data_IF_560240420864
#
_entry.id   IF_560240420864
#
_cell.length_a   1.000
_cell.length_b   1.000
_cell.length_c   1.000
_cell.angle_alpha   90.00
_cell.angle_beta   90.00
_cell.angle_gamma   90.00
#
_symmetry.space_group_name_H-M   'P 1'
#
loop_
_entity.id
_entity.type
_entity.pdbx_description
1 polymer ?
2 non-polymer ?
3 water ?
#
# COMPACT_ATOMS: atom_id res chain seq x y z
N UNK A 2 -8.33 -35.79 -4.26
CA UNK A 2 -9.39 -36.72 -4.77
C UNK A 2 -9.83 -36.27 -6.15
N UNK A 3 -10.75 -35.31 -6.19
CA UNK A 3 -11.15 -34.67 -7.43
C UNK A 3 -10.43 -33.34 -7.59
N UNK A 4 -10.24 -32.92 -8.84
CA UNK A 4 -9.71 -31.60 -9.13
C UNK A 4 -10.86 -30.71 -9.60
N UNK A 5 -11.26 -29.79 -8.73
CA UNK A 5 -12.39 -28.92 -9.03
C UNK A 5 -11.88 -27.59 -9.56
N UNK A 6 -12.40 -27.18 -10.70
CA UNK A 6 -12.08 -25.88 -11.28
C UNK A 6 -12.85 -24.78 -10.57
N UNK A 7 -12.14 -23.72 -10.19
CA UNK A 7 -12.72 -22.60 -9.47
C UNK A 7 -13.28 -21.54 -10.41
N UNK A 8 -14.43 -20.97 -10.04
CA UNK A 8 -14.97 -19.82 -10.73
C UNK A 8 -14.06 -18.61 -10.48
N UNK A 9 -14.06 -17.66 -11.41
CA UNK A 9 -13.25 -16.45 -11.24
C UNK A 9 -13.93 -15.51 -10.26
N UNK A 10 -15.21 -15.22 -10.51
CA UNK A 10 -16.00 -14.38 -9.63
C UNK A 10 -17.38 -15.00 -9.36
N UNK A 11 -18.05 -14.50 -8.34
CA UNK A 11 -19.40 -14.91 -8.01
C UNK A 11 -20.20 -13.75 -7.41
N UNK A 12 -21.37 -13.47 -7.98
CA UNK A 12 -22.30 -12.53 -7.37
C UNK A 12 -23.26 -13.29 -6.47
N UNK A 13 -23.27 -12.95 -5.18
CA UNK A 13 -24.05 -13.71 -4.22
C UNK A 13 -25.05 -12.85 -3.45
N UNK A 14 -25.84 -13.51 -2.62
CA UNK A 14 -26.79 -12.84 -1.74
C UNK A 14 -26.44 -13.24 -0.30
N UNK A 15 -26.93 -12.47 0.70
CA UNK A 15 -26.48 -12.91 2.04
C UNK A 15 -26.92 -14.32 2.41
N UNK A 16 -26.09 -15.03 3.15
CA UNK A 16 -26.41 -16.40 3.53
C UNK A 16 -25.20 -17.23 3.87
N UNK A 17 -25.19 -18.47 3.44
CA UNK A 17 -24.05 -19.33 3.68
C UNK A 17 -23.50 -19.75 2.33
N UNK A 18 -22.20 -19.59 2.13
CA UNK A 18 -21.55 -20.01 0.89
C UNK A 18 -21.09 -21.45 0.97
N UNK A 19 -21.36 -22.21 -0.08
CA UNK A 19 -20.95 -23.60 -0.18
C UNK A 19 -20.01 -23.77 -1.36
N UNK A 20 -19.14 -24.77 -1.26
CA UNK A 20 -18.19 -25.11 -2.32
C UNK A 20 -18.79 -25.14 -3.74
N UNK A 21 -19.99 -25.73 -3.87
CA UNK A 21 -20.69 -25.80 -5.16
C UNK A 21 -20.87 -24.44 -5.83
N UNK A 22 -20.99 -23.39 -5.01
CA UNK A 22 -21.18 -22.02 -5.50
C UNK A 22 -19.94 -21.48 -6.22
N UNK A 23 -18.76 -21.92 -5.80
CA UNK A 23 -17.51 -21.43 -6.39
C UNK A 23 -16.77 -22.43 -7.28
N UNK A 24 -17.46 -23.49 -7.70
CA UNK A 24 -16.88 -24.46 -8.63
C UNK A 24 -17.68 -24.52 -9.93
N UNK A 25 -17.01 -24.85 -11.02
CA UNK A 25 -17.65 -24.98 -12.32
C UNK A 25 -18.51 -26.25 -12.41
N UNK A 26 -17.99 -27.36 -11.87
CA UNK A 26 -18.74 -28.61 -11.82
C UNK A 26 -19.67 -28.69 -10.61
N UNK A 27 -20.73 -29.51 -10.73
CA UNK A 27 -21.69 -29.71 -9.65
C UNK A 27 -21.13 -30.61 -8.56
N UNK A 28 -21.05 -30.06 -7.35
CA UNK A 28 -20.64 -30.83 -6.18
C UNK A 28 -21.75 -30.73 -5.13
N UNK A 29 -22.01 -31.84 -4.44
CA UNK A 29 -22.91 -31.79 -3.29
C UNK A 29 -22.10 -31.65 -2.01
N UNK A 30 -22.38 -30.58 -1.26
CA UNK A 30 -21.73 -30.35 0.02
C UNK A 30 -22.57 -29.45 0.91
N UNK A 31 -22.55 -29.75 2.19
CA UNK A 31 -23.44 -29.11 3.15
C UNK A 31 -22.65 -28.33 4.21
N UNK A 32 -21.33 -28.30 4.08
CA UNK A 32 -20.51 -27.58 5.05
C UNK A 32 -20.38 -26.09 4.74
N UNK A 33 -20.47 -25.30 5.80
CA UNK A 33 -20.39 -23.83 5.72
C UNK A 33 -18.96 -23.39 5.43
N UNK A 34 -18.78 -22.70 4.31
CA UNK A 34 -17.47 -22.22 3.90
C UNK A 34 -17.27 -20.78 4.40
N UNK A 35 -18.23 -19.91 4.09
CA UNK A 35 -18.18 -18.51 4.51
C UNK A 35 -19.58 -18.05 4.91
N UNK A 36 -19.64 -17.07 5.80
CA UNK A 36 -20.88 -16.38 6.14
C UNK A 36 -20.95 -15.13 5.28
N UNK A 37 -21.89 -15.07 4.36
CA UNK A 37 -21.96 -14.00 3.39
C UNK A 37 -22.84 -12.83 3.88
N UNK A 38 -22.25 -11.66 4.10
CA UNK A 38 -22.99 -10.52 4.65
C UNK A 38 -23.18 -9.42 3.62
N UNK A 39 -24.30 -8.69 3.70
CA UNK A 39 -24.61 -7.86 2.55
C UNK A 39 -23.58 -6.75 2.34
N UNK A 40 -23.25 -6.49 1.09
CA UNK A 40 -22.41 -5.36 0.71
C UNK A 40 -20.92 -5.52 0.89
N UNK A 41 -20.48 -6.71 1.31
CA UNK A 41 -19.07 -7.00 1.54
C UNK A 41 -18.48 -7.88 0.44
N UNK A 42 -17.16 -7.74 0.22
CA UNK A 42 -16.46 -8.49 -0.81
C UNK A 42 -15.68 -9.63 -0.17
N UNK A 43 -15.74 -10.80 -0.78
CA UNK A 43 -15.08 -11.98 -0.24
C UNK A 43 -14.00 -12.48 -1.17
N UNK A 44 -12.96 -13.08 -0.60
CA UNK A 44 -11.93 -13.67 -1.42
C UNK A 44 -11.70 -15.07 -0.89
N UNK A 45 -12.13 -16.08 -1.65
CA UNK A 45 -11.90 -17.46 -1.25
C UNK A 45 -10.49 -17.88 -1.67
N UNK A 46 -9.64 -18.15 -0.69
CA UNK A 46 -8.25 -18.48 -0.94
C UNK A 46 -8.00 -19.98 -0.96
N UNK A 47 -6.83 -20.38 -1.47
CA UNK A 47 -6.39 -21.77 -1.50
C UNK A 47 -6.10 -22.27 -0.09
N UNK A 48 -5.65 -21.37 0.77
CA UNK A 48 -5.38 -21.70 2.16
C UNK A 48 -6.68 -21.99 2.93
N UNK A 49 -7.76 -21.32 2.54
CA UNK A 49 -9.09 -21.64 3.09
C UNK A 49 -9.54 -23.01 2.59
N UNK A 50 -9.32 -23.27 1.31
CA UNK A 50 -9.75 -24.53 0.70
C UNK A 50 -8.94 -25.71 1.20
N UNK A 51 -7.65 -25.48 1.49
CA UNK A 51 -6.78 -26.54 2.04
C UNK A 51 -7.22 -26.91 3.45
N UNK A 52 -7.77 -25.94 4.18
CA UNK A 52 -8.28 -26.15 5.53
C UNK A 52 -9.62 -26.86 5.55
N UNK A 53 -10.56 -26.36 4.74
CA UNK A 53 -11.92 -26.90 4.70
C UNK A 53 -11.97 -28.25 3.99
N UNK A 54 -11.41 -28.30 2.78
CA UNK A 54 -11.37 -29.54 2.01
C UNK A 54 -9.93 -29.94 1.64
N UNK A 55 -9.19 -30.54 2.60
CA UNK A 55 -7.81 -30.95 2.34
C UNK A 55 -7.72 -32.18 1.44
N UNK A 56 -8.84 -32.84 1.22
CA UNK A 56 -8.91 -34.08 0.45
C UNK A 56 -9.03 -33.84 -1.05
N UNK A 57 -9.43 -32.63 -1.43
CA UNK A 57 -9.56 -32.26 -2.84
C UNK A 57 -8.46 -31.32 -3.31
N UNK A 58 -8.14 -31.40 -4.60
CA UNK A 58 -7.23 -30.45 -5.24
C UNK A 58 -8.06 -29.41 -5.99
N UNK A 59 -7.46 -28.25 -6.22
CA UNK A 59 -8.17 -27.14 -6.84
C UNK A 59 -7.35 -26.51 -7.94
N UNK A 60 -8.01 -26.25 -9.07
CA UNK A 60 -7.39 -25.55 -10.19
C UNK A 60 -8.18 -24.28 -10.51
N UNK A 61 -7.68 -23.49 -11.45
CA UNK A 61 -8.33 -22.23 -11.81
C UNK A 61 -7.56 -21.03 -11.31
N UNK A 62 -8.27 -19.91 -11.06
CA UNK A 62 -7.72 -18.69 -10.49
C UNK A 62 -7.21 -18.89 -9.07
N UNK A 63 -6.32 -18.00 -8.64
CA UNK A 63 -5.72 -18.08 -7.31
C UNK A 63 -6.78 -18.01 -6.22
N UNK A 64 -7.68 -17.05 -6.38
CA UNK A 64 -8.77 -16.81 -5.45
C UNK A 64 -10.09 -16.66 -6.21
N UNK A 65 -11.19 -16.91 -5.52
CA UNK A 65 -12.52 -16.61 -6.05
C UNK A 65 -13.01 -15.33 -5.41
N UNK A 66 -13.44 -14.37 -6.22
CA UNK A 66 -13.92 -13.08 -5.73
C UNK A 66 -15.46 -13.01 -5.71
N UNK A 67 -16.02 -12.87 -4.50
CA UNK A 67 -17.46 -12.89 -4.28
C UNK A 67 -17.98 -11.53 -3.82
N UNK A 68 -18.95 -11.01 -4.56
CA UNK A 68 -19.65 -9.78 -4.21
C UNK A 68 -21.00 -10.17 -3.64
N UNK A 69 -21.30 -9.74 -2.41
CA UNK A 69 -22.63 -9.97 -1.87
C UNK A 69 -23.53 -8.73 -2.03
N UNK A 70 -24.64 -8.92 -2.73
CA UNK A 70 -25.68 -7.90 -2.82
C UNK A 70 -26.19 -7.38 -1.46
N UNK A 71 -26.73 -6.16 -1.45
CA UNK A 71 -27.28 -5.61 -0.22
C UNK A 71 -26.98 -4.13 -0.06
N UNK A 72 -27.73 -3.48 0.82
CA UNK A 72 -27.49 -2.10 1.20
C UNK A 72 -26.08 -1.98 1.76
N UNK A 73 -25.52 -0.79 1.69
CA UNK A 73 -24.09 -0.62 1.94
C UNK A 73 -23.78 -0.11 3.33
N UNK A 74 -24.74 -0.20 4.24
CA UNK A 74 -24.63 0.40 5.56
C UNK A 74 -23.70 -0.38 6.48
N UNK A 75 -23.80 -1.69 6.46
CA UNK A 75 -22.92 -2.53 7.26
C UNK A 75 -21.46 -2.32 6.80
N UNK A 76 -21.24 -2.50 5.50
CA UNK A 76 -19.95 -2.24 4.84
C UNK A 76 -19.35 -0.90 5.27
N UNK A 77 -20.11 0.17 5.11
CA UNK A 77 -19.70 1.50 5.51
C UNK A 77 -19.27 1.54 6.97
N UNK A 78 -20.07 0.95 7.85
CA UNK A 78 -19.79 0.98 9.28
C UNK A 78 -18.56 0.12 9.63
N UNK A 79 -18.39 -0.96 8.89
CA UNK A 79 -17.21 -1.81 9.01
C UNK A 79 -15.96 -1.07 8.50
N UNK A 80 -16.03 -0.52 7.28
CA UNK A 80 -14.91 0.24 6.69
C UNK A 80 -14.48 1.45 7.50
N UNK A 81 -15.45 2.21 8.02
CA UNK A 81 -15.15 3.32 8.91
C UNK A 81 -14.34 2.84 10.13
N UNK A 82 -14.74 1.69 10.67
CA UNK A 82 -14.09 1.11 11.84
C UNK A 82 -12.68 0.58 11.56
N UNK A 83 -12.51 -0.13 10.43
CA UNK A 83 -11.17 -0.57 10.01
C UNK A 83 -10.26 0.64 9.89
N UNK A 84 -10.73 1.67 9.17
CA UNK A 84 -10.01 2.94 9.00
C UNK A 84 -9.43 3.51 10.29
N UNK A 85 -10.19 3.42 11.37
CA UNK A 85 -9.76 3.91 12.68
C UNK A 85 -8.69 3.03 13.32
N UNK A 86 -8.87 1.70 13.29
CA UNK A 86 -7.91 0.80 13.91
C UNK A 86 -6.68 0.55 13.05
N UNK A 87 -6.84 0.59 11.74
CA UNK A 87 -5.72 0.35 10.81
C UNK A 87 -4.81 1.56 10.64
N UNK A 88 -5.40 2.75 10.71
CA UNK A 88 -4.77 4.06 10.43
C UNK A 88 -4.98 4.52 8.98
N UNK A 89 -5.52 3.63 8.15
CA UNK A 89 -5.58 3.84 6.70
C UNK A 89 -6.89 4.45 6.19
N UNK A 90 -6.83 4.99 4.97
CA UNK A 90 -8.01 5.45 4.24
C UNK A 90 -7.92 5.01 2.77
N UNK A 91 -9.02 5.10 2.02
CA UNK A 91 -9.09 4.79 0.58
C UNK A 91 -8.55 3.39 0.25
N UNK A 92 -8.92 2.41 1.06
CA UNK A 92 -8.41 1.05 0.91
C UNK A 92 -9.50 0.10 0.43
N UNK A 93 -9.09 -1.05 -0.11
CA UNK A 93 -10.01 -2.14 -0.35
C UNK A 93 -9.82 -3.14 0.78
N UNK A 94 -10.93 -3.78 1.18
CA UNK A 94 -10.88 -4.92 2.11
C UNK A 94 -11.69 -6.12 1.60
N UNK A 95 -11.15 -7.31 1.82
CA UNK A 95 -11.72 -8.56 1.35
C UNK A 95 -11.80 -9.48 2.54
N UNK A 96 -12.96 -10.07 2.78
CA UNK A 96 -13.01 -11.07 3.85
C UNK A 96 -12.45 -12.40 3.34
N UNK A 97 -11.54 -13.00 4.12
CA UNK A 97 -10.85 -14.21 3.69
C UNK A 97 -11.12 -15.41 4.61
N UNK A 98 -11.74 -15.13 5.75
CA UNK A 98 -12.19 -16.14 6.68
C UNK A 98 -13.36 -15.53 7.44
N UNK A 99 -14.40 -16.32 7.71
CA UNK A 99 -15.43 -15.91 8.68
C UNK A 99 -15.62 -16.97 9.77
N UNK A 100 -15.98 -16.52 10.97
CA UNK A 100 -16.37 -17.41 12.06
C UNK A 100 -17.70 -16.95 12.65
N UNK A 101 -18.49 -17.90 13.16
CA UNK A 101 -19.78 -17.60 13.77
C UNK A 101 -20.97 -18.25 13.09
N UNK A 102 -22.13 -17.61 13.21
CA UNK A 102 -23.33 -18.06 12.52
C UNK A 102 -23.91 -16.94 11.65
N UNK A 103 -24.69 -17.30 10.65
CA UNK A 103 -25.43 -16.30 9.88
C UNK A 103 -26.47 -15.68 10.81
N UNK A 104 -26.42 -14.35 10.96
CA UNK A 104 -27.42 -13.65 11.76
C UNK A 104 -28.78 -13.56 11.06
N UNK A 105 -29.83 -13.34 11.85
CA UNK A 105 -31.16 -13.14 11.28
C UNK A 105 -31.23 -11.79 10.58
N UNK A 106 -30.81 -10.75 11.28
CA UNK A 106 -30.82 -9.38 10.79
C UNK A 106 -29.38 -8.89 10.65
N UNK A 107 -29.15 -7.95 9.74
CA UNK A 107 -27.77 -7.53 9.43
C UNK A 107 -27.38 -6.15 9.98
N UNK A 108 -28.07 -5.68 11.01
CA UNK A 108 -27.73 -4.43 11.68
C UNK A 108 -26.95 -4.77 12.93
N UNK A 109 -25.61 -4.58 12.90
CA UNK A 109 -24.80 -4.92 14.06
C UNK A 109 -25.05 -4.00 15.24
N UNK A 110 -24.88 -4.51 16.44
CA UNK A 110 -24.89 -3.69 17.64
C UNK A 110 -23.50 -3.06 17.82
N UNK A 111 -22.48 -3.92 17.83
CA UNK A 111 -21.11 -3.50 18.08
C UNK A 111 -20.21 -3.93 16.93
N UNK A 112 -19.20 -3.12 16.64
CA UNK A 112 -18.20 -3.47 15.63
C UNK A 112 -16.81 -3.26 16.21
N UNK A 113 -16.12 -4.36 16.52
CA UNK A 113 -14.78 -4.31 17.11
C UNK A 113 -13.74 -4.89 16.15
N UNK A 114 -12.67 -4.13 15.91
CA UNK A 114 -11.62 -4.52 14.96
C UNK A 114 -10.27 -4.67 15.66
N UNK A 115 -9.62 -5.83 15.45
CA UNK A 115 -8.29 -6.06 16.05
C UNK A 115 -7.30 -6.54 14.97
N UNK A 116 -6.05 -6.12 15.11
CA UNK A 116 -4.99 -6.52 14.18
C UNK A 116 -4.56 -7.96 14.43
N UNK A 117 -4.59 -8.78 13.39
CA UNK A 117 -4.11 -10.15 13.48
C UNK A 117 -2.62 -10.17 13.14
N UNK A 118 -2.31 -9.63 11.97
CA UNK A 118 -0.94 -9.49 11.50
C UNK A 118 -0.88 -8.29 10.56
N UNK A 119 0.15 -8.27 9.72
CA UNK A 119 0.30 -7.25 8.69
C UNK A 119 -0.82 -7.36 7.66
N UNK A 120 -1.60 -6.30 7.53
CA UNK A 120 -2.69 -6.18 6.54
C UNK A 120 -3.92 -7.06 6.79
N UNK A 121 -4.00 -7.64 7.99
CA UNK A 121 -5.05 -8.59 8.32
C UNK A 121 -5.72 -8.20 9.63
N UNK A 122 -7.03 -7.96 9.58
CA UNK A 122 -7.77 -7.52 10.75
C UNK A 122 -8.97 -8.43 11.02
N UNK A 123 -9.24 -8.68 12.30
CA UNK A 123 -10.43 -9.41 12.70
C UNK A 123 -11.55 -8.43 13.03
N UNK A 124 -12.58 -8.42 12.21
CA UNK A 124 -13.73 -7.56 12.43
C UNK A 124 -14.85 -8.35 13.10
N UNK A 125 -15.06 -8.06 14.37
CA UNK A 125 -16.05 -8.76 15.15
C UNK A 125 -17.38 -8.00 15.15
N UNK A 126 -18.45 -8.70 14.81
CA UNK A 126 -19.78 -8.10 14.76
C UNK A 126 -20.73 -8.77 15.73
N UNK A 127 -21.29 -8.00 16.65
CA UNK A 127 -22.34 -8.46 17.51
C UNK A 127 -23.69 -8.14 16.95
N UNK A 128 -24.50 -9.17 16.87
CA UNK A 128 -25.88 -8.98 16.46
C UNK A 128 -26.76 -9.33 17.66
N UNK A 129 -28.00 -8.82 17.68
CA UNK A 129 -28.93 -9.20 18.76
C UNK A 129 -29.03 -10.73 18.96
N UNK A 130 -28.93 -11.50 17.88
CA UNK A 130 -29.07 -12.96 17.96
C UNK A 130 -27.76 -13.75 18.03
N UNK A 131 -26.70 -13.24 17.43
CA UNK A 131 -25.47 -14.02 17.25
C UNK A 131 -24.22 -13.14 17.01
N UNK A 132 -23.11 -13.77 16.62
CA UNK A 132 -21.83 -13.10 16.43
C UNK A 132 -21.20 -13.52 15.09
N UNK A 133 -20.63 -12.57 14.35
CA UNK A 133 -19.76 -12.90 13.21
C UNK A 133 -18.37 -12.25 13.33
N UNK A 134 -17.31 -13.05 13.21
CA UNK A 134 -15.95 -12.53 13.00
C UNK A 134 -15.53 -12.65 11.52
N UNK A 135 -15.15 -11.53 10.91
CA UNK A 135 -14.63 -11.55 9.55
C UNK A 135 -13.16 -11.21 9.63
N UNK A 136 -12.32 -12.09 9.09
CA UNK A 136 -10.91 -11.78 8.93
C UNK A 136 -10.76 -11.12 7.56
N UNK A 137 -10.30 -9.88 7.58
CA UNK A 137 -10.30 -9.06 6.38
C UNK A 137 -8.88 -8.66 5.95
N UNK A 138 -8.53 -8.98 4.71
CA UNK A 138 -7.26 -8.59 4.12
C UNK A 138 -7.39 -7.21 3.50
N UNK A 139 -6.49 -6.32 3.87
CA UNK A 139 -6.49 -4.95 3.40
C UNK A 139 -5.55 -4.79 2.21
N UNK A 140 -6.03 -4.10 1.17
CA UNK A 140 -5.25 -3.81 -0.02
C UNK A 140 -5.40 -2.34 -0.41
N UNK A 141 -4.28 -1.73 -0.80
CA UNK A 141 -4.31 -0.42 -1.45
C UNK A 141 -3.48 -0.53 -2.71
N UNK A 142 -4.17 -0.75 -3.83
CA UNK A 142 -3.52 -0.95 -5.12
C UNK A 142 -3.45 0.37 -5.84
N UNK A 143 -2.24 0.78 -6.23
CA UNK A 143 -2.04 2.09 -6.86
C UNK A 143 -0.92 2.03 -7.87
N UNK A 144 -0.85 3.03 -8.75
CA UNK A 144 0.26 3.15 -9.68
C UNK A 144 1.46 3.82 -9.04
N UNK A 145 2.55 3.08 -8.92
CA UNK A 145 3.78 3.59 -8.31
C UNK A 145 4.93 3.70 -9.32
N UNK A 146 5.95 4.46 -8.94
CA UNK A 146 7.11 4.70 -9.80
C UNK A 146 8.13 3.57 -9.64
N UNK A 147 8.43 2.89 -10.75
CA UNK A 147 9.33 1.74 -10.76
C UNK A 147 10.47 2.01 -11.74
N UNK A 148 11.67 1.56 -11.39
CA UNK A 148 12.87 1.75 -12.23
C UNK A 148 12.86 0.99 -13.55
N UNK A 149 13.14 1.71 -14.64
CA UNK A 149 13.37 1.12 -15.96
C UNK A 149 14.78 0.60 -16.12
N UNK A 150 15.72 1.19 -15.38
CA UNK A 150 17.13 0.83 -15.52
C UNK A 150 17.90 0.98 -14.21
N UNK A 151 19.08 0.38 -14.15
CA UNK A 151 19.95 0.48 -12.97
C UNK A 151 20.47 1.89 -12.76
N UNK A 152 20.53 2.30 -11.50
CA UNK A 152 21.01 3.63 -11.15
C UNK A 152 22.00 3.53 -9.99
N UNK A 153 22.87 4.53 -9.87
CA UNK A 153 23.96 4.48 -8.89
C UNK A 153 23.80 5.59 -7.84
N UNK A 154 24.60 5.49 -6.78
CA UNK A 154 24.69 6.52 -5.75
C UNK A 154 25.05 7.83 -6.44
N UNK A 155 24.25 8.87 -6.20
CA UNK A 155 24.54 10.19 -6.75
C UNK A 155 23.89 10.49 -8.10
N UNK A 156 23.31 9.47 -8.74
CA UNK A 156 22.61 9.68 -10.00
C UNK A 156 21.35 10.54 -9.83
N UNK A 157 21.16 11.51 -10.72
CA UNK A 157 19.90 12.25 -10.81
C UNK A 157 18.87 11.39 -11.53
N UNK A 158 17.69 11.25 -10.95
CA UNK A 158 16.57 10.58 -11.63
C UNK A 158 16.00 11.47 -12.73
N UNK A 159 15.93 10.93 -13.94
CA UNK A 159 15.24 11.61 -15.04
C UNK A 159 14.08 10.75 -15.56
N UNK A 160 13.22 11.36 -16.37
CA UNK A 160 12.00 10.70 -16.86
C UNK A 160 12.26 9.38 -17.58
N UNK A 161 13.46 9.24 -18.13
CA UNK A 161 13.87 8.03 -18.85
C UNK A 161 14.22 6.87 -17.91
N UNK A 162 14.44 7.19 -16.64
CA UNK A 162 14.86 6.17 -15.68
C UNK A 162 13.65 5.42 -15.11
N UNK A 163 12.48 6.05 -15.19
CA UNK A 163 11.32 5.53 -14.46
C UNK A 163 10.08 5.30 -15.31
N UNK A 164 9.29 4.30 -14.91
CA UNK A 164 7.97 4.08 -15.46
C UNK A 164 6.98 3.93 -14.31
N UNK A 165 5.70 3.83 -14.66
CA UNK A 165 4.63 3.69 -13.69
C UNK A 165 4.11 2.26 -13.74
N UNK A 166 3.92 1.66 -12.57
CA UNK A 166 3.38 0.29 -12.45
C UNK A 166 2.39 0.19 -11.31
N UNK A 167 1.35 -0.62 -11.49
CA UNK A 167 0.36 -0.88 -10.44
C UNK A 167 0.95 -1.80 -9.36
N UNK A 168 0.86 -1.40 -8.09
CA UNK A 168 1.38 -2.21 -6.98
C UNK A 168 0.50 -2.09 -5.72
N UNK A 169 0.59 -3.09 -4.84
CA UNK A 169 -0.03 -3.00 -3.53
C UNK A 169 0.85 -2.19 -2.58
N UNK A 170 0.38 -0.99 -2.27
CA UNK A 170 1.09 -0.06 -1.40
C UNK A 170 1.26 -0.62 0.02
N UNK A 171 0.40 -1.55 0.41
CA UNK A 171 0.49 -2.14 1.74
C UNK A 171 1.52 -3.28 1.82
N UNK A 172 2.14 -3.58 0.68
CA UNK A 172 3.20 -4.57 0.58
C UNK A 172 4.51 -3.92 0.08
N UNK A 173 4.60 -2.60 0.21
CA UNK A 173 5.80 -1.85 -0.09
C UNK A 173 6.42 -1.36 1.22
N UNK A 174 7.73 -1.60 1.39
CA UNK A 174 8.46 -1.11 2.57
C UNK A 174 8.99 0.28 2.27
N UNK A 175 8.44 1.28 2.95
CA UNK A 175 8.75 2.67 2.67
C UNK A 175 7.62 3.34 1.94
N UNK A 176 7.69 4.65 1.80
CA UNK A 176 6.66 5.43 1.13
C UNK A 176 6.98 5.55 -0.37
N UNK A 177 6.10 5.00 -1.23
CA UNK A 177 6.34 5.07 -2.67
C UNK A 177 5.98 6.43 -3.30
N UNK A 178 6.24 6.56 -4.59
CA UNK A 178 5.86 7.75 -5.36
C UNK A 178 4.76 7.41 -6.35
N UNK A 179 3.85 8.35 -6.57
CA UNK A 179 2.66 8.07 -7.38
C UNK A 179 2.69 8.83 -8.70
N UNK A 180 3.82 9.48 -8.95
CA UNK A 180 3.98 10.34 -10.11
C UNK A 180 5.46 10.47 -10.43
N UNK A 181 5.78 10.43 -11.72
CA UNK A 181 7.14 10.65 -12.19
C UNK A 181 7.61 12.05 -11.76
N UNK A 182 6.69 13.02 -11.82
CA UNK A 182 6.92 14.39 -11.41
C UNK A 182 7.38 14.56 -9.95
N UNK A 183 7.10 13.56 -9.11
CA UNK A 183 7.52 13.59 -7.72
C UNK A 183 8.98 13.19 -7.54
N UNK A 184 9.52 12.43 -8.49
CA UNK A 184 10.86 11.86 -8.36
C UNK A 184 11.93 12.47 -9.27
N UNK A 185 11.52 13.04 -10.41
CA UNK A 185 12.50 13.64 -11.33
C UNK A 185 13.22 14.82 -10.70
N UNK A 186 14.55 14.82 -10.79
CA UNK A 186 15.38 15.83 -10.16
C UNK A 186 15.98 15.34 -8.86
N UNK A 187 15.42 14.27 -8.31
CA UNK A 187 15.93 13.69 -7.08
C UNK A 187 17.22 12.96 -7.33
N UNK A 188 18.03 12.82 -6.28
CA UNK A 188 19.33 12.20 -6.34
C UNK A 188 19.29 10.87 -5.58
N UNK A 189 19.66 9.79 -6.25
CA UNK A 189 19.68 8.47 -5.63
C UNK A 189 20.70 8.37 -4.50
N UNK A 190 20.27 7.82 -3.36
CA UNK A 190 21.19 7.59 -2.24
C UNK A 190 21.87 6.24 -2.39
N UNK A 191 21.41 5.44 -3.37
CA UNK A 191 21.94 4.09 -3.52
C UNK A 191 22.03 3.54 -4.95
N UNK A 192 22.76 2.43 -5.07
CA UNK A 192 22.74 1.64 -6.27
C UNK A 192 21.50 0.74 -6.26
N UNK A 193 20.59 1.00 -7.19
CA UNK A 193 19.35 0.24 -7.30
C UNK A 193 19.32 -0.45 -8.66
N UNK A 194 18.68 -1.62 -8.71
CA UNK A 194 18.57 -2.36 -9.96
C UNK A 194 17.20 -2.09 -10.56
N UNK A 195 17.06 -2.32 -11.87
CA UNK A 195 15.79 -2.22 -12.56
C UNK A 195 14.72 -3.05 -11.85
N UNK A 196 13.47 -2.56 -11.84
CA UNK A 196 12.37 -3.26 -11.19
C UNK A 196 12.11 -2.81 -9.77
N UNK A 197 13.06 -2.04 -9.23
CA UNK A 197 12.95 -1.53 -7.87
C UNK A 197 11.90 -0.43 -7.78
N UNK A 198 10.89 -0.68 -6.94
CA UNK A 198 9.88 0.33 -6.59
C UNK A 198 10.58 1.42 -5.80
N UNK A 199 10.48 2.63 -6.31
CA UNK A 199 11.18 3.76 -5.73
C UNK A 199 10.46 4.17 -4.47
N UNK A 200 11.21 4.45 -3.41
CA UNK A 200 10.61 4.95 -2.17
C UNK A 200 11.36 6.18 -1.65
N UNK A 201 10.67 6.99 -0.87
CA UNK A 201 11.20 8.24 -0.32
C UNK A 201 12.58 8.11 0.35
N UNK A 202 12.80 6.99 1.01
CA UNK A 202 14.02 6.76 1.78
C UNK A 202 15.24 6.43 0.93
N UNK A 203 15.05 6.32 -0.38
CA UNK A 203 16.15 5.92 -1.28
C UNK A 203 16.72 7.09 -2.06
N UNK A 204 16.04 8.22 -1.97
CA UNK A 204 16.39 9.39 -2.75
C UNK A 204 16.53 10.59 -1.84
N UNK A 205 17.19 11.62 -2.33
CA UNK A 205 17.24 12.88 -1.62
C UNK A 205 17.07 14.01 -2.59
N UNK A 206 16.65 15.16 -2.08
CA UNK A 206 16.47 16.35 -2.88
C UNK A 206 17.80 16.88 -3.41
N UNK A 207 17.78 17.56 -4.57
CA UNK A 207 18.98 18.26 -5.05
C UNK A 207 19.40 19.39 -4.09
N UNK A 208 20.71 19.62 -3.94
CA UNK A 208 21.22 20.64 -3.02
C UNK A 208 20.95 22.05 -3.53
N UNK A 209 20.80 23.01 -2.62
CA UNK A 209 20.46 24.37 -3.04
C UNK A 209 21.67 25.11 -3.63
N UNK A 210 22.86 24.69 -3.21
CA UNK A 210 24.11 25.06 -3.87
C UNK A 210 24.99 23.83 -4.10
N UNK A 211 25.75 23.83 -5.18
CA UNK A 211 26.65 22.73 -5.45
C UNK A 211 28.10 23.16 -5.25
N UNK A 212 28.97 22.19 -5.00
CA UNK A 212 30.40 22.42 -4.90
C UNK A 212 30.90 23.06 -6.19
N UNK A 213 31.54 24.23 -6.07
CA UNK A 213 32.15 24.90 -7.22
C UNK A 213 31.29 25.95 -7.89
N UNK A 214 30.03 26.05 -7.45
CA UNK A 214 29.07 27.01 -7.98
C UNK A 214 29.42 28.45 -7.57
N UNK A 215 29.15 29.41 -8.45
CA UNK A 215 29.32 30.82 -8.12
C UNK A 215 27.99 31.40 -7.62
N UNK A 216 28.02 31.90 -6.39
CA UNK A 216 26.85 32.58 -5.81
C UNK A 216 27.25 33.94 -5.24
N UNK A 217 26.31 34.91 -5.23
CA UNK A 217 26.53 36.15 -4.48
C UNK A 217 26.69 35.88 -2.98
N UNK A 218 27.40 36.76 -2.30
CA UNK A 218 27.70 36.59 -0.87
C UNK A 218 27.76 37.92 -0.14
N UNK A 219 27.38 37.90 1.14
CA UNK A 219 27.33 39.09 1.97
C UNK A 219 28.24 38.93 3.19
N UNK A 220 28.99 39.98 3.51
CA UNK A 220 29.88 40.01 4.68
C UNK A 220 29.47 41.09 5.68
N UNK A 228 29.35 41.64 -0.13
CA UNK A 228 29.14 42.45 -1.31
C UNK A 228 29.85 41.86 -2.55
N UNK A 229 29.95 40.54 -2.61
CA UNK A 229 30.78 39.87 -3.63
C UNK A 229 30.26 38.50 -4.09
N UNK A 230 30.94 37.91 -5.07
CA UNK A 230 30.67 36.54 -5.51
C UNK A 230 31.70 35.57 -4.93
N UNK A 231 31.25 34.37 -4.56
CA UNK A 231 32.17 33.35 -4.01
C UNK A 231 32.03 32.01 -4.71
N UNK A 232 33.01 31.12 -4.48
CA UNK A 232 32.95 29.75 -5.00
C UNK A 232 32.83 28.74 -3.86
N UNK A 233 31.77 27.95 -3.91
CA UNK A 233 31.40 26.99 -2.87
C UNK A 233 32.31 25.76 -2.82
N UNK A 234 32.74 25.39 -1.61
CA UNK A 234 33.68 24.26 -1.41
C UNK A 234 32.95 22.92 -1.22
N UNK A 235 31.66 22.99 -0.91
CA UNK A 235 30.83 21.80 -0.66
C UNK A 235 29.45 21.99 -1.26
N UNK A 236 28.73 20.89 -1.44
CA UNK A 236 27.30 20.96 -1.75
C UNK A 236 26.55 21.40 -0.50
N UNK A 237 25.41 22.05 -0.65
CA UNK A 237 24.70 22.59 0.52
C UNK A 237 23.23 22.88 0.36
N UNK A 238 22.50 22.82 1.47
CA UNK A 238 21.07 23.11 1.46
C UNK A 238 20.87 24.44 2.20
N UNK A 239 19.72 25.04 2.09
CA UNK A 239 19.35 26.19 2.88
C UNK A 239 19.64 26.04 4.33
N UNK A 240 20.21 27.03 4.97
CA UNK A 240 20.44 26.98 6.41
C UNK A 240 21.73 26.30 6.77
N UNK A 241 22.32 25.60 5.82
CA UNK A 241 23.60 24.97 6.11
C UNK A 241 24.71 25.97 5.95
N UNK A 242 25.75 25.78 6.75
CA UNK A 242 26.97 26.55 6.65
C UNK A 242 27.96 25.78 5.76
N UNK A 243 28.28 26.38 4.61
CA UNK A 243 29.21 25.81 3.65
C UNK A 243 30.50 26.66 3.57
N UNK A 244 31.65 25.98 3.52
CA UNK A 244 32.95 26.64 3.33
C UNK A 244 33.06 27.11 1.88
N UNK A 245 33.74 28.25 1.68
CA UNK A 245 33.86 28.86 0.36
C UNK A 245 35.15 29.66 0.22
N UNK A 246 35.49 30.05 -1.03
CA UNK A 246 36.67 30.88 -1.28
C UNK A 246 36.36 32.09 -2.20
N UNK A 247 36.69 33.29 -1.59
CA UNK A 247 36.65 34.61 -2.26
C UNK A 247 36.27 35.73 -1.28
N UNK A 250 38.38 36.94 -3.59
CA UNK A 250 39.60 36.67 -4.37
C UNK A 250 40.36 35.42 -3.87
N UNK A 251 40.46 35.28 -2.52
CA UNK A 251 41.54 34.45 -1.95
C UNK A 251 41.22 33.53 -0.78
N UNK A 252 40.59 34.09 0.27
CA UNK A 252 40.58 33.46 1.61
C UNK A 252 39.43 32.49 1.97
N UNK A 253 39.55 31.89 3.17
CA UNK A 253 38.57 30.94 3.69
C UNK A 253 37.42 31.66 4.39
N UNK A 254 36.19 31.35 3.99
CA UNK A 254 35.01 31.96 4.60
C UNK A 254 33.94 30.92 4.94
N UNK A 255 33.43 31.00 6.16
CA UNK A 255 32.25 30.26 6.58
C UNK A 255 31.05 31.06 6.08
N UNK A 256 30.08 30.36 5.49
CA UNK A 256 28.91 31.02 4.95
C UNK A 256 27.68 30.15 4.90
N UNK A 257 26.59 30.68 5.45
CA UNK A 257 25.32 29.95 5.43
C UNK A 257 24.60 30.15 4.11
N UNK A 258 24.05 29.06 3.58
CA UNK A 258 23.19 29.14 2.41
C UNK A 258 21.89 29.81 2.83
N UNK A 259 21.58 30.91 2.14
CA UNK A 259 20.37 31.64 2.41
C UNK A 259 19.44 31.57 1.21
N UNK A 260 18.16 31.81 1.44
CA UNK A 260 17.21 32.08 0.36
C UNK A 260 17.85 32.94 -0.71
N UNK A 261 17.95 32.40 -1.92
CA UNK A 261 18.51 33.12 -3.05
C UNK A 261 18.72 32.23 -4.26
N UNK A 262 19.90 31.63 -4.34
CA UNK A 262 20.69 31.32 -3.16
C UNK A 262 21.93 32.20 -3.05
N UNK A 263 21.99 33.02 -2.02
CA UNK A 263 23.24 33.69 -1.64
C UNK A 263 23.88 33.01 -0.44
N UNK A 264 25.20 33.17 -0.31
CA UNK A 264 25.89 32.87 0.94
C UNK A 264 25.89 34.10 1.81
N UNK A 265 25.73 33.88 3.10
CA UNK A 265 25.97 34.92 4.07
C UNK A 265 27.20 34.55 4.86
N UNK A 266 28.26 35.33 4.68
CA UNK A 266 29.51 35.07 5.40
C UNK A 266 29.44 35.52 6.86
N UNK A 267 29.64 34.55 7.75
CA UNK A 267 29.52 34.74 9.20
C UNK A 267 30.70 35.55 9.75
N UNK A 268 30.37 36.61 10.48
CA UNK A 268 31.34 37.59 11.00
C UNK A 268 32.16 38.25 9.89
#
# INVERSE_FOLDING_TARGET
MSLTLTLKETLLASPGVLFLDDITIEKVESEKNLMILLPGLEYLVTRDLLRTKFPEYDFTGPENVRITVEGYSSLKNAVFEEIGKKAEAKDFEAFVVKTFGTLPEKFEPQTIRVTKISKNLFSVFLRFPDTYVTLNMLLRKERNVVVLKRNINVGDVIKEEDVRLEKRNVFEIYGEPFFDVSEVVGKISRRYLKEGTVLTADMVKDPPDVVKGQVVPAYVDMGSIKVTTFVEVLENGYLGETVRAMNVESRKYVFGRVERGPVLRILEVVEGHHHHHH
#
